data_IF_737399348464
#
_entry.id   IF_737399348464
#
_cell.length_a   1.000
_cell.length_b   1.000
_cell.length_c   1.000
_cell.angle_alpha   90.00
_cell.angle_beta   90.00
_cell.angle_gamma   90.00
#
_symmetry.space_group_name_H-M   'P 1'
#
loop_
_entity.id
_entity.type
_entity.pdbx_description
1 polymer ?
#
# COMPACT_ATOMS: atom_id res chain seq x y z
N UNK A 1 20.00 -11.64 -0.02
CA UNK A 1 19.37 -12.59 -0.44
C UNK A 1 18.51 -13.47 0.45
N UNK A 2 19.03 -13.50 1.75
CA UNK A 2 18.41 -14.17 3.00
C UNK A 2 17.40 -13.85 3.91
N UNK A 3 16.67 -12.54 3.38
CA UNK A 3 15.51 -12.28 4.20
C UNK A 3 13.87 -12.58 3.65
N UNK A 4 14.00 -13.05 2.52
CA UNK A 4 12.68 -13.24 1.40
C UNK A 4 12.11 -14.77 1.76
N UNK A 5 13.23 -15.83 2.04
CA UNK A 5 12.65 -16.40 2.58
C UNK A 5 11.63 -16.81 3.63
N UNK A 6 11.66 -15.61 4.71
CA UNK A 6 10.61 -16.04 5.76
C UNK A 6 9.38 -15.32 5.53
N UNK A 7 9.24 -15.11 4.41
CA UNK A 7 7.96 -14.70 4.37
C UNK A 7 6.95 -15.48 3.57
N UNK A 8 5.86 -16.03 3.79
CA UNK A 8 4.76 -17.05 3.51
C UNK A 8 3.76 -15.53 2.82
N UNK A 9 3.37 -15.48 1.95
CA UNK A 9 2.17 -15.11 0.79
C UNK A 9 1.42 -16.10 0.76
N UNK A 10 0.19 -15.32 1.63
CA UNK A 10 -1.40 -15.90 0.73
C UNK A 10 -2.10 -15.19 0.54
N UNK A 11 -2.78 -15.39 -1.10
CA UNK A 11 -3.22 -15.06 -1.77
C UNK A 11 -5.02 -15.46 -2.14
N UNK A 12 -5.81 -14.68 -1.49
CA UNK A 12 -7.27 -15.19 -2.44
C UNK A 12 -7.81 -15.50 -3.41
N UNK A 13 -8.32 -16.64 -3.63
CA UNK A 13 -8.70 -17.14 -5.21
C UNK A 13 -8.92 -16.21 -5.62
N UNK A 14 -9.36 -15.38 -5.50
CA UNK A 14 -9.90 -14.07 -6.64
C UNK A 14 -8.93 -13.46 -7.31
N UNK A 15 -7.73 -13.49 -6.44
CA UNK A 15 -6.27 -12.78 -6.92
C UNK A 15 -5.23 -13.99 -8.06
N UNK A 16 -5.52 -14.78 -8.56
CA UNK A 16 -5.00 -16.05 -9.03
C UNK A 16 -3.90 -15.68 -10.12
N UNK A 17 -4.78 -14.49 -10.43
CA UNK A 17 -3.91 -13.26 -12.13
C UNK A 17 -2.09 -12.85 -11.43
N UNK A 18 -2.42 -12.81 -10.32
CA UNK A 18 -0.82 -12.10 -9.49
C UNK A 18 -0.04 -13.45 -8.89
N UNK A 19 -0.49 -14.46 -9.31
CA UNK A 19 0.19 -15.68 -8.60
C UNK A 19 1.60 -15.65 -9.09
N UNK A 20 1.70 -15.55 -10.40
CA UNK A 20 3.12 -16.07 -10.93
C UNK A 20 4.27 -14.76 -10.84
N UNK A 21 3.26 -13.75 -11.10
CA UNK A 21 4.50 -12.70 -10.56
C UNK A 21 4.99 -12.19 -8.94
N UNK A 22 4.08 -13.24 -8.03
CA UNK A 22 4.50 -12.91 -6.41
C UNK A 22 5.24 -14.72 -6.58
N UNK A 23 5.18 -15.53 -7.46
CA UNK A 23 6.12 -16.62 -7.00
C UNK A 23 7.76 -16.12 -7.82
N UNK A 24 7.53 -15.03 -8.52
CA UNK A 24 9.01 -14.81 -9.13
C UNK A 24 10.07 -13.93 -7.91
N UNK A 25 9.48 -14.20 -6.91
CA UNK A 25 10.19 -12.90 -5.47
C UNK A 25 9.76 -13.84 -4.65
N UNK A 26 9.17 -14.43 -3.86
CA UNK A 26 8.59 -14.70 -2.81
C UNK A 26 8.83 -16.82 -3.17
N UNK A 27 9.45 -17.38 -2.50
CA UNK A 27 9.37 -18.87 -2.00
C UNK A 27 8.47 -19.48 -1.79
N UNK A 28 6.99 -18.91 -1.16
CA UNK A 28 6.05 -19.93 -0.48
C UNK A 28 5.00 -18.53 -0.59
N UNK A 29 4.15 -19.21 -1.97
CA UNK A 29 2.87 -18.61 -2.29
C UNK A 29 1.84 -19.91 -2.28
N UNK A 30 1.07 -19.21 -1.72
CA UNK A 30 -0.27 -20.14 -1.52
C UNK A 30 -1.87 -19.20 -1.80
N UNK A 31 -2.54 -20.04 -2.56
CA UNK A 31 -3.98 -19.82 -2.44
C UNK A 31 -4.75 -20.49 -1.43
N UNK A 32 -5.90 -19.75 -0.89
CA UNK A 32 -6.48 -20.17 0.25
C UNK A 32 -8.29 -18.63 0.20
N UNK A 33 -8.92 -19.42 0.72
CA UNK A 33 -9.95 -18.69 0.32
C UNK A 33 -10.01 -18.10 1.92
N UNK A 34 -9.81 -16.34 1.45
CA UNK A 34 -9.63 -15.06 2.79
C UNK A 34 -10.69 -14.92 3.21
N UNK A 35 -11.07 -14.95 4.53
CA UNK A 35 -11.94 -14.06 5.32
C UNK A 35 -12.22 -12.95 5.16
N UNK A 36 -11.15 -12.18 4.90
CA UNK A 36 -10.95 -10.51 4.90
C UNK A 36 -9.62 -10.23 4.17
N UNK A 37 -9.52 -9.68 3.55
CA UNK A 37 -8.39 -8.95 2.69
C UNK A 37 -7.90 -9.85 1.53
N UNK A 38 -7.44 -9.54 0.59
CA UNK A 38 -6.76 -10.26 -0.71
C UNK A 38 -5.89 -11.03 -0.81
N UNK A 39 -5.03 -10.37 -0.03
CA UNK A 39 -3.54 -10.98 0.21
C UNK A 39 -2.73 -10.82 1.86
N UNK A 40 -2.34 -11.61 2.22
CA UNK A 40 -1.88 -11.88 3.75
C UNK A 40 -0.44 -12.48 3.33
N UNK A 41 0.56 -11.17 4.51
CA UNK A 41 2.10 -11.61 4.34
C UNK A 41 2.33 -12.39 5.50
N UNK A 42 2.46 -13.28 6.15
CA UNK A 42 2.97 -14.13 6.91
C UNK A 42 4.16 -14.21 7.63
N UNK A 43 4.89 -13.34 8.40
CA UNK A 43 5.48 -13.24 9.09
C UNK A 43 6.16 -14.42 10.26
N UNK A 44 7.32 -14.16 10.72
CA UNK A 44 7.53 -15.11 12.09
C UNK A 44 6.59 -15.04 12.86
N UNK A 45 6.38 -13.89 13.64
CA UNK A 45 5.66 -13.41 14.72
C UNK A 45 4.34 -12.86 14.64
N UNK A 46 4.12 -12.15 13.48
CA UNK A 46 2.74 -11.41 12.86
C UNK A 46 2.37 -11.57 11.83
N UNK A 47 1.29 -10.99 11.32
CA UNK A 47 0.74 -10.90 9.88
C UNK A 47 0.83 -9.39 9.53
N UNK A 48 0.71 -9.42 7.78
CA UNK A 48 0.34 -7.99 7.38
C UNK A 48 -0.59 -8.32 6.22
N UNK A 49 -1.65 -7.69 6.62
CA UNK A 49 -2.91 -7.64 5.77
C UNK A 49 -3.20 -6.29 4.63
N UNK A 50 -3.29 -7.27 3.20
CA UNK A 50 -3.39 -5.91 2.06
C UNK A 50 -4.96 -6.61 1.68
N UNK A 51 -5.49 -5.67 1.33
CA UNK A 51 -7.02 -5.15 0.67
C UNK A 51 -6.64 -4.87 -0.52
N UNK A 52 -6.54 -5.10 -1.74
CA UNK A 52 -6.10 -4.91 -3.22
C UNK A 52 -7.11 -4.34 -3.83
N UNK A 53 -7.24 -3.02 -4.20
CA UNK A 53 -8.56 -2.65 -5.34
C UNK A 53 -8.37 -1.92 -6.60
N UNK A 54 -9.40 -2.17 -7.91
CA UNK A 54 -8.62 -1.08 -8.54
C UNK A 54 -8.92 -0.21 -8.82
N UNK A 55 -8.51 0.97 -9.45
CA UNK A 55 -9.10 2.10 -9.35
C UNK A 55 -10.85 2.18 -9.41
N UNK A 56 -10.92 1.80 -10.69
CA UNK A 56 -12.25 1.68 -10.49
C UNK A 56 -13.21 1.00 -9.72
N UNK A 57 -12.87 0.14 -9.15
CA UNK A 57 -14.15 -0.37 -7.99
C UNK A 57 -13.44 0.88 -7.12
N UNK A 58 -12.27 1.01 -6.59
CA UNK A 58 -12.38 1.90 -5.58
C UNK A 58 -13.44 2.91 -5.86
N UNK A 59 -13.41 3.68 -6.48
CA UNK A 59 -14.43 4.79 -7.03
C UNK A 59 -15.74 4.42 -7.02
N UNK A 60 -16.37 3.22 -7.51
CA UNK A 60 -17.76 2.51 -7.50
C UNK A 60 -17.71 2.57 -5.98
N UNK A 61 -16.99 1.42 -5.19
CA UNK A 61 -16.98 1.10 -3.75
C UNK A 61 -17.13 1.89 -2.69
N UNK A 62 -16.56 3.77 -2.98
CA UNK A 62 -17.27 4.87 -2.46
C UNK A 62 -18.48 5.56 -2.51
N UNK A 63 -18.86 5.22 -4.15
CA UNK A 63 -20.21 5.26 -4.45
C UNK A 63 -21.64 4.60 -4.09
N UNK A 64 -21.38 3.17 -3.93
CA UNK A 64 -21.84 2.35 -3.32
C UNK A 64 -21.90 1.78 -1.73
N UNK A 65 -20.87 2.91 -1.20
CA UNK A 65 -20.90 2.64 0.63
C UNK A 65 -20.52 1.02 0.77
N UNK A 66 -19.91 0.35 0.11
CA UNK A 66 -19.34 -0.80 -0.53
C UNK A 66 -17.83 -1.38 0.55
N UNK A 67 -17.08 -0.01 0.20
CA UNK A 67 -16.06 0.26 0.79
C UNK A 67 -15.83 0.32 2.27
N UNK A 68 -16.43 1.20 2.88
CA UNK A 68 -16.52 1.19 4.44
C UNK A 68 -16.81 -0.21 5.02
N UNK A 69 -17.84 -0.68 4.94
CA UNK A 69 -18.33 -2.14 5.60
C UNK A 69 -16.77 -2.73 5.37
N UNK A 70 -16.30 -2.98 3.85
CA UNK A 70 -15.08 -3.55 3.78
C UNK A 70 -14.15 -3.46 5.05
N UNK A 71 -13.85 -2.16 4.85
CA UNK A 71 -12.49 -1.52 5.89
C UNK A 71 -13.33 -1.42 6.97
N UNK A 72 -14.24 -1.37 7.81
CA UNK A 72 -14.57 -1.62 9.05
C UNK A 72 -14.54 -3.19 9.40
N UNK A 73 -14.36 -3.77 8.70
CA UNK A 73 -14.43 -5.45 8.77
C UNK A 73 -12.78 -5.69 9.15
N UNK A 74 -12.54 -5.42 7.86
CA UNK A 74 -10.50 -5.15 8.32
C UNK A 74 -10.02 -4.51 9.48
N UNK A 75 -10.73 -3.20 9.74
CA UNK A 75 -9.73 -2.53 11.27
C UNK A 75 -10.39 -3.51 12.34
N UNK A 76 -11.51 -4.13 12.29
CA UNK A 76 -11.91 -5.02 13.50
C UNK A 76 -11.26 -6.38 13.49
N UNK A 77 -10.80 -6.93 12.67
CA UNK A 77 -9.86 -7.96 11.86
C UNK A 77 -8.05 -7.80 13.03
N UNK A 78 -8.58 -8.85 14.44
CA UNK A 78 -7.01 -8.71 15.07
C UNK A 78 -5.97 -9.52 14.66
N UNK A 79 -6.48 -11.09 13.88
CA UNK A 79 -5.95 -11.84 13.69
C UNK A 79 -5.77 -12.32 12.92
N UNK A 80 -4.77 -13.22 11.85
CA UNK A 80 -5.27 -14.12 10.96
C UNK A 80 -4.50 -15.04 10.79
N UNK A 81 -4.25 -16.62 10.14
CA UNK A 81 -3.91 -17.53 10.28
C UNK A 81 -2.91 -17.91 11.68
N UNK A 82 -4.11 -17.33 12.98
CA UNK A 82 -3.33 -17.54 14.40
C UNK A 82 -2.44 -16.43 14.57
N UNK A 83 -1.69 -15.44 13.79
CA UNK A 83 -0.91 -14.38 13.95
C UNK A 83 -1.82 -13.09 14.41
N UNK A 84 -1.25 -12.10 15.42
CA UNK A 84 -1.94 -10.82 15.26
C UNK A 84 -1.43 -10.49 13.97
N UNK A 85 -2.12 -9.25 13.39
CA UNK A 85 -2.04 -8.26 12.09
C UNK A 85 -1.30 -7.43 12.85
N UNK A 86 -0.34 -7.17 12.49
CA UNK A 86 0.46 -6.16 12.83
C UNK A 86 0.20 -4.54 11.78
N UNK A 87 -0.55 -4.74 10.43
CA UNK A 87 -0.30 -3.23 9.71
C UNK A 87 -1.83 -3.87 8.49
N UNK A 88 -2.55 -3.32 8.25
CA UNK A 88 -3.12 -3.29 7.33
C UNK A 88 -3.33 -2.19 6.36
N UNK A 89 -3.42 -2.52 4.96
CA UNK A 89 -3.35 -1.75 3.86
C UNK A 89 -4.04 -1.74 3.18
N UNK A 90 -4.34 -0.58 2.31
CA UNK A 90 -5.40 -0.65 1.19
C UNK A 90 -4.45 -0.31 -0.10
N UNK A 91 -4.40 -1.56 -0.93
CA UNK A 91 -3.68 -1.19 -2.33
C UNK A 91 -4.45 -1.00 -4.00
N UNK A 92 -4.73 0.16 -4.18
CA UNK A 92 -5.20 0.76 -5.14
C UNK A 92 -4.55 1.26 -6.21
N UNK A 93 -5.00 0.05 -6.97
CA UNK A 93 -4.02 0.05 -8.55
C UNK A 93 -4.58 0.53 -9.64
N UNK A 94 -3.65 1.05 -10.83
CA UNK A 94 -4.55 1.51 -11.96
C UNK A 94 -4.09 3.24 -11.94
N UNK A 95 -4.68 3.70 -12.98
CA UNK A 95 -4.47 4.80 -13.23
C UNK A 95 -5.95 5.86 -13.08
N UNK A 96 -5.86 6.65 -12.03
CA UNK A 96 -6.62 7.59 -11.48
C UNK A 96 -7.43 8.77 -13.08
N UNK A 97 -6.17 9.32 -13.69
CA UNK A 97 -6.14 10.26 -14.57
C UNK A 97 -7.07 9.90 -16.09
N UNK A 98 -6.85 8.19 -15.95
CA UNK A 98 -7.41 7.34 -16.95
C UNK A 98 -8.96 7.35 -17.14
N UNK A 99 -8.91 7.18 -15.85
CA UNK A 99 -10.93 7.66 -15.43
C UNK A 99 -11.50 8.63 -15.14
N UNK A 100 -10.16 10.32 -15.44
CA UNK A 100 -10.56 11.52 -15.23
C UNK A 100 -10.36 11.95 -16.59
N UNK A 101 -9.79 11.91 -17.79
CA UNK A 101 -9.63 12.33 -18.80
C UNK A 101 -11.16 11.84 -19.72
N UNK A 102 -12.49 11.20 -19.23
CA UNK A 102 -12.87 11.22 -19.53
C UNK A 102 -14.02 12.15 -19.23
N UNK A 103 -14.25 12.28 -17.89
CA UNK A 103 -15.10 13.77 -17.53
C UNK A 103 -14.92 14.92 -17.85
N UNK A 104 -15.97 15.28 -17.98
CA UNK A 104 -15.94 17.26 -18.34
C UNK A 104 -15.80 18.01 -17.03
N UNK A 105 -14.86 18.94 -16.71
CA UNK A 105 -14.54 19.83 -16.07
C UNK A 105 -14.76 19.51 -14.65
N UNK A 106 -16.71 19.94 -14.23
CA UNK A 106 -17.16 20.08 -13.29
C UNK A 106 -17.38 18.87 -12.70
N UNK A 107 -16.84 17.69 -13.10
CA UNK A 107 -17.36 17.00 -12.87
C UNK A 107 -15.89 16.03 -12.21
N UNK A 108 -15.06 16.43 -12.48
CA UNK A 108 -13.62 16.29 -11.76
C UNK A 108 -13.83 17.03 -10.39
N UNK A 109 -13.95 18.47 -10.13
CA UNK A 109 -13.97 18.69 -8.97
C UNK A 109 -14.77 18.38 -7.95
N UNK A 110 -16.47 17.50 -8.11
CA UNK A 110 -17.26 16.99 -6.99
C UNK A 110 -16.40 15.15 -6.89
N UNK A 111 -15.67 14.91 -7.87
CA UNK A 111 -14.87 13.73 -7.59
C UNK A 111 -13.67 13.76 -6.75
N UNK A 112 -12.69 14.82 -7.37
CA UNK A 112 -11.87 15.16 -6.11
C UNK A 112 -11.99 15.65 -4.60
N UNK A 113 -12.97 15.94 -4.67
CA UNK A 113 -14.31 16.26 -3.02
C UNK A 113 -14.18 14.81 -2.31
N UNK A 114 -15.48 14.20 -3.02
CA UNK A 114 -15.35 12.75 -2.83
C UNK A 114 -14.30 11.98 -2.09
N UNK A 115 -13.25 11.92 -3.22
CA UNK A 115 -11.88 10.93 -3.23
C UNK A 115 -11.36 11.48 -1.86
N UNK A 116 -11.04 12.88 -1.81
CA UNK A 116 -10.00 13.61 -0.94
C UNK A 116 -10.77 13.13 0.46
N UNK A 117 -12.15 12.85 0.53
CA UNK A 117 -12.98 13.04 1.77
C UNK A 117 -12.69 11.62 2.03
N UNK A 118 -12.60 10.76 1.25
CA UNK A 118 -12.66 8.89 1.49
C UNK A 118 -11.49 8.95 1.55
N UNK A 119 -10.23 9.58 1.45
CA UNK A 119 -8.91 9.30 1.40
C UNK A 119 -8.80 9.78 3.04
N UNK A 120 -9.02 10.75 3.26
CA UNK A 120 -8.98 11.29 4.74
C UNK A 120 -9.45 10.10 5.68
N UNK A 121 -10.91 9.61 5.10
CA UNK A 121 -11.51 9.24 6.36
C UNK A 121 -10.70 7.76 6.71
N UNK A 122 -10.24 7.42 5.35
CA UNK A 122 -9.43 5.64 5.56
C UNK A 122 -8.34 6.18 6.11
N UNK A 123 -7.30 6.90 6.27
CA UNK A 123 -6.00 7.46 7.08
C UNK A 123 -6.73 7.62 8.37
N UNK A 124 -7.61 8.59 8.13
CA UNK A 124 -7.83 9.05 9.93
C UNK A 124 -8.34 8.43 11.20
N UNK A 125 -9.89 8.10 10.27
CA UNK A 125 -10.72 7.25 11.48
C UNK A 125 -10.38 5.81 11.13
N UNK A 126 -10.03 5.10 10.13
CA UNK A 126 -9.47 3.38 9.98
C UNK A 126 -8.63 3.21 9.92
N UNK A 127 -7.78 4.05 10.02
CA UNK A 127 -5.94 3.86 10.49
C UNK A 127 -5.41 3.15 9.34
N UNK A 128 -5.99 3.00 8.25
CA UNK A 128 -5.25 1.79 7.07
C UNK A 128 -4.83 2.90 5.73
N UNK A 129 -3.45 2.65 6.14
CA UNK A 129 -2.98 3.61 4.97
C UNK A 129 -2.94 3.13 3.55
N UNK A 130 -3.56 4.34 2.60
CA UNK A 130 -3.55 3.81 1.15
C UNK A 130 -2.18 3.84 0.32
N UNK A 131 -2.00 3.28 -0.52
CA UNK A 131 -1.40 3.09 -1.35
C UNK A 131 -1.62 3.19 -2.97
N UNK A 132 -1.09 3.80 -3.80
CA UNK A 132 -1.80 4.30 -5.19
C UNK A 132 -0.29 3.50 -5.83
N UNK A 133 -0.86 2.31 -6.43
CA UNK A 133 -0.05 1.62 -7.57
C UNK A 133 -0.21 2.14 -9.30
N UNK A 134 0.34 1.92 -9.88
CA UNK A 134 -0.01 2.11 -11.33
C UNK A 134 -0.62 0.79 -11.80
N UNK A 135 0.02 -0.28 -11.83
CA UNK A 135 -0.48 -1.61 -12.63
C UNK A 135 -0.30 -2.76 -11.30
N UNK A 136 -1.01 -4.33 -12.19
CA UNK A 136 -0.27 -4.99 -11.36
C UNK A 136 1.18 -5.71 -11.70
N UNK A 137 2.37 -5.40 -12.36
CA UNK A 137 3.12 -5.28 -12.70
C UNK A 137 3.98 -5.10 -11.11
N UNK A 138 3.78 -3.76 -10.81
CA UNK A 138 4.06 -3.02 -9.48
C UNK A 138 3.82 -4.10 -8.49
N UNK A 139 2.62 -4.61 -8.40
CA UNK A 139 2.23 -5.53 -7.13
C UNK A 139 3.23 -5.93 -6.32
N UNK A 140 3.93 -6.92 -7.21
CA UNK A 140 5.03 -7.86 -6.60
C UNK A 140 5.82 -6.88 -6.34
N UNK A 141 6.86 -6.26 -6.64
CA UNK A 141 7.44 -4.77 -6.82
C UNK A 141 7.41 -4.55 -4.94
N UNK A 142 5.63 -3.64 -4.91
CA UNK A 142 5.19 -3.45 -4.21
C UNK A 142 5.16 -4.20 -2.61
N UNK A 143 4.97 -5.48 -2.52
CA UNK A 143 5.19 -6.11 -1.55
C UNK A 143 6.65 -6.99 -1.14
N UNK A 144 7.14 -7.03 -2.37
CA UNK A 144 8.50 -6.83 -2.11
C UNK A 144 9.25 -6.51 -1.30
N UNK A 145 9.45 -4.83 -1.34
CA UNK A 145 9.80 -3.40 -0.74
C UNK A 145 9.56 -3.69 0.89
N UNK A 146 7.89 -4.14 0.83
CA UNK A 146 7.27 -3.89 2.14
C UNK A 146 7.42 -5.43 3.17
N UNK A 147 7.46 -5.98 2.18
CA UNK A 147 7.93 -7.40 3.14
C UNK A 147 10.22 -6.94 3.78
N UNK A 148 10.61 -6.95 2.55
CA UNK A 148 12.20 -6.29 3.14
C UNK A 148 12.55 -4.99 4.12
N UNK A 149 11.39 -4.32 4.14
CA UNK A 149 10.89 -3.02 5.08
C UNK A 149 10.44 -3.54 6.80
N UNK A 150 9.88 -4.31 6.29
CA UNK A 150 9.03 -5.13 7.45
C UNK A 150 10.20 -5.88 8.71
N UNK A 151 10.81 -6.63 7.61
CA UNK A 151 11.88 -7.83 8.58
C UNK A 151 13.17 -6.67 9.02
N UNK A 152 13.30 -5.20 8.05
CA UNK A 152 14.22 -4.78 9.15
C UNK A 152 13.73 -3.90 10.09
N UNK A 153 12.64 -3.67 10.00
CA UNK A 153 12.00 -2.57 11.21
C UNK A 153 11.97 -1.52 10.52
N UNK A 154 12.56 -1.26 9.10
CA UNK A 154 12.25 0.24 8.60
C UNK A 154 11.16 0.83 8.92
N UNK A 155 9.67 0.43 8.29
CA UNK A 155 8.79 0.58 8.36
C UNK A 155 8.00 0.95 10.68
N UNK A 156 8.61 0.58 11.11
CA UNK A 156 8.95 1.10 12.77
C UNK A 156 9.88 1.89 13.31
N UNK A 157 10.36 2.71 12.37
CA UNK A 157 11.92 3.47 13.01
C UNK A 157 11.24 4.91 12.78
N UNK A 158 11.86 5.41 13.32
CA UNK A 158 11.57 7.15 13.26
C UNK A 158 12.14 7.79 12.49
N UNK A 159 11.34 8.90 11.71
CA UNK A 159 12.16 9.26 10.45
C UNK A 159 12.83 10.29 11.23
N UNK A 160 14.13 9.78 10.06
CA UNK A 160 15.52 10.48 10.40
C UNK A 160 15.37 12.05 9.53
N UNK A 161 15.71 13.00 10.12
CA UNK A 161 16.09 13.97 9.38
C UNK A 161 16.68 14.36 8.07
N UNK A 162 16.06 13.94 6.78
CA UNK A 162 16.69 14.55 6.11
C UNK A 162 17.53 16.15 5.33
N UNK A 163 18.21 16.34 6.48
CA UNK A 163 18.19 18.18 6.15
C UNK A 163 19.64 18.32 5.70
N UNK A 164 20.01 18.03 4.82
CA UNK A 164 21.45 18.06 4.00
C UNK A 164 21.29 17.91 2.64
N UNK A 165 21.18 19.28 1.91
CA UNK A 165 21.93 19.63 0.66
C UNK A 165 22.91 18.75 0.79
N UNK A 166 23.87 17.99 0.33
CA UNK A 166 25.30 17.25 0.30
C UNK A 166 25.75 18.48 -0.04
N UNK A 167 26.60 19.14 1.00
CA UNK A 167 27.39 19.93 0.26
C UNK A 167 28.32 19.48 -1.01
N UNK A 168 28.43 20.42 -1.97
CA UNK A 168 28.76 20.39 -3.30
C UNK A 168 30.85 20.28 -2.81
N UNK A 169 31.47 19.40 -2.54
CA UNK A 169 32.73 18.97 -3.13
C UNK A 169 33.28 20.23 -3.81
N UNK A 170 34.01 21.77 -3.42
CA UNK A 170 34.24 22.63 -4.71
C UNK A 170 32.87 23.85 -4.72
N UNK A 171 32.39 23.99 -4.21
CA UNK A 171 31.67 25.33 -4.39
C UNK A 171 32.81 26.78 -3.79
N UNK A 172 32.72 27.45 -4.77
CA UNK A 172 32.97 28.61 -4.30
C UNK A 172 32.75 29.36 -2.69
N UNK A 173 33.31 29.88 -2.34
CA UNK A 173 33.22 30.87 -0.72
C UNK A 173 32.20 31.42 -0.70
N UNK A 174 31.72 32.29 -1.72
CA UNK A 174 30.63 33.32 -1.71
C UNK A 174 29.14 32.02 -2.06
N UNK A 175 29.46 31.10 -2.53
CA UNK A 175 27.75 30.29 -2.56
C UNK A 175 27.59 28.87 -1.29
N UNK A 176 29.10 29.19 -0.40
CA UNK A 176 28.74 28.22 0.61
C UNK A 176 28.10 28.77 1.71
N UNK A 177 27.11 30.54 1.43
CA UNK A 177 26.86 30.30 2.60
C UNK A 177 24.86 30.37 2.33
N UNK A 178 24.76 30.41 1.14
CA UNK A 178 22.91 29.28 0.45
C UNK A 178 22.84 28.58 1.03
N UNK A 179 23.79 27.48 2.09
CA UNK A 179 23.44 26.17 2.09
C UNK A 179 22.58 25.86 3.49
N UNK A 180 22.53 27.29 4.22
CA UNK A 180 21.76 27.36 5.70
C UNK A 180 20.22 27.75 5.51
N UNK A 181 19.73 27.48 4.92
CA UNK A 181 18.17 27.74 5.16
C UNK A 181 17.57 26.11 4.63
#
# INVERSE_FOLDING_TARGET
MLSENKVKVILDHRERKIQDALKNVFEKVELAQLKVGDIVLLFPGYAVLVERKSVTDFIGSIRSNRLWEQLLKIMKTKKVFGRKIKRKILLVHGSILDNLLVLEENYNSRLWASLSGALMEINYVYDIPVFLIEDDSAVSTFLRILSKRELNGSNDSFPKPRWFRKKRKNLPEKEKRVYFL
#
